data_IF_241993322613
#
_entry.id   IF_241993322613
#
_cell.length_a   1.000
_cell.length_b   1.000
_cell.length_c   1.000
_cell.angle_alpha   90.00
_cell.angle_beta   90.00
_cell.angle_gamma   90.00
#
_symmetry.space_group_name_H-M   'P 1'
#
loop_
_entity.id
_entity.type
_entity.pdbx_description
1 polymer ?
#
# COMPACT_ATOMS: atom_id res chain seq x y z
N UNK A 1 -18.44 -22.00 23.15
CA UNK A 1 -18.09 -21.58 21.60
C UNK A 1 -17.74 -20.70 22.03
N UNK A 2 -16.01 -20.50 22.22
CA UNK A 2 -15.18 -19.50 22.67
C UNK A 2 -15.07 -18.33 21.24
N UNK A 3 -15.27 -17.47 22.03
CA UNK A 3 -14.71 -15.68 21.55
C UNK A 3 -13.25 -15.38 21.30
N UNK A 4 -12.66 -16.20 20.49
CA UNK A 4 -11.11 -15.66 20.29
C UNK A 4 -11.37 -14.38 20.23
N UNK A 5 -10.59 -13.48 21.14
CA UNK A 5 -10.73 -11.84 21.30
C UNK A 5 -9.08 -12.17 20.55
N UNK A 6 -9.55 -11.23 19.19
CA UNK A 6 -8.12 -10.68 18.27
C UNK A 6 -7.17 -9.46 19.38
N UNK A 7 -6.41 -10.14 19.91
CA UNK A 7 -5.27 -9.31 20.45
C UNK A 7 -5.02 -8.54 19.76
N UNK A 8 -4.32 -7.40 20.04
CA UNK A 8 -3.98 -6.13 19.16
C UNK A 8 -2.30 -6.96 18.85
N UNK A 9 -1.70 -7.29 17.72
CA UNK A 9 -0.69 -7.77 17.34
C UNK A 9 0.19 -6.66 17.58
N UNK A 10 1.32 -6.74 18.54
CA UNK A 10 2.42 -6.17 18.64
C UNK A 10 3.38 -5.55 17.49
N UNK A 11 3.32 -4.36 17.26
CA UNK A 11 4.22 -4.23 16.37
C UNK A 11 5.75 -4.68 16.46
N UNK A 12 6.27 -5.52 16.54
CA UNK A 12 7.63 -6.28 17.42
C UNK A 12 8.85 -4.64 16.14
N UNK A 13 9.34 -4.62 17.21
CA UNK A 13 10.55 -3.80 16.78
C UNK A 13 11.64 -4.68 16.62
N UNK A 14 11.80 -4.87 14.75
CA UNK A 14 13.02 -5.65 13.91
C UNK A 14 12.58 -5.54 12.68
N UNK A 15 11.98 -4.17 12.55
CA UNK A 15 11.93 -3.48 10.93
C UNK A 15 13.25 -3.30 10.06
N UNK A 16 13.57 -4.83 9.44
CA UNK A 16 14.56 -4.57 8.27
C UNK A 16 14.22 -3.78 7.38
N UNK A 17 14.70 -2.67 7.01
CA UNK A 17 14.23 -1.73 6.01
C UNK A 17 14.90 -1.23 4.60
N UNK A 18 14.08 -1.74 3.90
CA UNK A 18 14.89 -1.15 2.71
C UNK A 18 14.52 0.07 2.26
N UNK A 19 15.74 0.84 1.58
CA UNK A 19 15.07 2.52 1.62
C UNK A 19 16.09 2.03 0.29
N UNK A 20 14.79 2.98 -1.25
CA UNK A 20 15.20 2.82 -2.09
C UNK A 20 15.14 4.39 -2.86
N UNK A 21 15.62 4.82 -3.33
CA UNK A 21 16.36 6.04 -3.38
C UNK A 21 16.02 6.55 -5.10
N UNK A 22 15.34 7.78 -5.55
CA UNK A 22 15.01 8.26 -7.07
C UNK A 22 15.53 8.95 -7.27
N UNK A 23 16.47 8.69 -8.86
CA UNK A 23 16.82 10.49 -8.96
C UNK A 23 15.74 10.60 -10.01
N UNK A 24 15.39 11.74 -9.99
CA UNK A 24 14.55 12.57 -10.92
C UNK A 24 13.57 13.44 -10.51
N UNK A 25 13.15 14.69 -11.67
CA UNK A 25 12.96 15.93 -11.29
C UNK A 25 11.55 16.13 -11.10
N UNK A 26 10.78 17.42 -10.16
CA UNK A 26 9.43 17.80 -10.30
C UNK A 26 8.42 16.90 -9.76
N UNK A 27 8.47 16.17 -8.96
CA UNK A 27 7.45 16.70 -7.49
C UNK A 27 7.89 16.25 -6.49
N UNK A 28 7.25 16.85 -5.13
CA UNK A 28 7.85 17.00 -3.53
C UNK A 28 8.29 15.62 -3.53
N UNK A 29 9.80 15.31 -3.46
CA UNK A 29 10.74 14.49 -3.04
C UNK A 29 10.27 13.81 -2.05
N UNK A 30 10.10 12.16 -2.81
CA UNK A 30 10.41 11.39 -1.51
C UNK A 30 11.39 10.65 -1.57
N UNK A 31 12.27 11.40 -0.88
CA UNK A 31 13.86 10.98 -0.69
C UNK A 31 14.24 9.54 -0.12
N UNK A 32 13.11 8.90 0.64
CA UNK A 32 13.55 7.67 0.62
C UNK A 32 12.14 6.94 1.15
N UNK A 33 12.06 5.96 0.40
CA UNK A 33 11.05 4.89 0.25
C UNK A 33 11.25 3.60 1.83
N UNK A 34 10.89 3.85 2.43
CA UNK A 34 10.86 2.93 4.01
C UNK A 34 9.75 1.74 3.67
N UNK A 35 10.30 0.55 3.37
CA UNK A 35 9.57 -0.70 3.58
C UNK A 35 9.97 -1.88 4.53
N UNK A 36 8.81 -2.22 5.36
CA UNK A 36 8.50 -2.71 6.58
C UNK A 36 8.70 -4.47 6.51
N UNK A 37 9.35 -5.15 6.97
CA UNK A 37 9.46 -7.04 6.94
C UNK A 37 7.64 -7.24 7.60
N UNK A 38 7.32 -7.82 7.08
CA UNK A 38 6.19 -8.51 7.68
C UNK A 38 6.07 -9.76 8.36
N UNK A 39 6.60 -9.97 9.38
CA UNK A 39 7.28 -11.35 9.76
C UNK A 39 5.98 -12.19 10.09
N UNK A 40 4.47 -12.31 10.56
CA UNK A 40 3.71 -12.56 11.07
C UNK A 40 3.22 -13.26 9.50
N UNK A 41 2.94 -13.37 8.64
CA UNK A 41 3.02 -14.37 7.55
C UNK A 41 4.49 -13.78 6.23
N UNK A 42 5.12 -14.62 6.14
CA UNK A 42 6.44 -14.49 5.21
C UNK A 42 5.93 -14.37 3.87
N UNK A 43 4.86 -14.92 3.63
CA UNK A 43 4.12 -15.20 2.17
C UNK A 43 3.80 -13.45 1.91
N UNK A 44 3.20 -12.92 3.04
CA UNK A 44 2.94 -11.04 2.88
C UNK A 44 4.16 -10.10 2.88
N UNK A 45 5.47 -10.62 3.37
CA UNK A 45 6.32 -9.56 3.33
C UNK A 45 7.03 -8.89 2.23
N UNK A 46 6.81 -7.78 2.28
CA UNK A 46 7.22 -6.76 0.86
C UNK A 46 9.03 -6.79 0.61
N UNK A 47 9.68 -6.98 1.81
CA UNK A 47 11.32 -7.33 2.32
C UNK A 47 11.73 -8.43 1.60
N UNK A 48 10.77 -9.44 1.82
CA UNK A 48 11.49 -11.16 1.63
C UNK A 48 11.37 -11.15 -0.03
N UNK A 49 10.35 -10.34 -0.70
CA UNK A 49 10.07 -10.27 -1.85
C UNK A 49 11.18 -9.71 -2.63
N UNK A 50 11.04 -8.00 -2.07
CA UNK A 50 12.18 -7.47 -2.86
C UNK A 50 13.27 -7.85 -2.89
N UNK A 51 14.21 -8.26 -1.83
CA UNK A 51 15.65 -9.37 -1.47
C UNK A 51 15.24 -10.21 -2.80
N UNK A 52 14.49 -11.30 -2.76
CA UNK A 52 14.45 -12.36 -3.77
C UNK A 52 14.67 -11.94 -5.50
N UNK A 53 13.62 -11.35 -5.38
CA UNK A 53 13.53 -10.50 -6.88
C UNK A 53 14.80 -9.75 -6.99
N UNK A 54 15.66 -9.02 -6.47
CA UNK A 54 16.72 -8.25 -6.88
C UNK A 54 18.01 -9.49 -6.87
N UNK A 55 17.89 -10.42 -6.32
CA UNK A 55 18.52 -11.72 -6.40
C UNK A 55 18.34 -12.50 -8.12
N UNK A 56 17.01 -12.58 -8.08
CA UNK A 56 16.82 -13.46 -9.46
C UNK A 56 17.14 -12.36 -10.47
N UNK A 57 16.78 -11.27 -10.85
CA UNK A 57 17.26 -10.54 -11.46
C UNK A 57 18.72 -9.97 -12.03
N UNK A 58 19.04 -9.98 -10.86
CA UNK A 58 20.58 -9.34 -10.93
C UNK A 58 21.58 -9.68 -12.28
N UNK A 59 21.75 -10.84 -12.74
CA UNK A 59 22.37 -10.99 -14.31
C UNK A 59 21.71 -10.87 -15.67
N UNK A 60 20.03 -10.45 -15.03
CA UNK A 60 19.33 -10.58 -16.17
C UNK A 60 19.23 -8.89 -16.45
N UNK A 61 19.01 -8.18 -15.72
CA UNK A 61 19.01 -6.27 -15.42
C UNK A 61 19.60 -5.88 -16.73
N UNK A 62 19.50 -5.04 -17.53
CA UNK A 62 19.87 -4.15 -18.48
C UNK A 62 19.31 -2.28 -18.48
N UNK A 63 18.98 -2.12 -17.20
CA UNK A 63 18.80 -1.10 -16.79
C UNK A 63 18.33 -0.88 -14.96
N UNK A 64 18.91 0.72 -14.93
CA UNK A 64 18.70 0.69 -13.06
C UNK A 64 17.62 0.49 -12.81
N UNK A 65 16.17 0.92 -13.45
CA UNK A 65 15.28 0.65 -12.63
C UNK A 65 14.74 -0.95 -12.13
N UNK A 66 13.86 -0.46 -10.84
CA UNK A 66 13.33 -1.34 -9.85
C UNK A 66 13.13 -3.00 -10.65
N UNK A 67 11.91 -2.65 -11.70
CA UNK A 67 11.74 -3.44 -12.36
C UNK A 67 11.79 -3.45 -13.80
N UNK A 68 12.22 -4.75 -14.70
CA UNK A 68 12.51 -5.17 -15.29
C UNK A 68 11.77 -6.02 -16.22
N UNK A 69 11.59 -5.99 -17.86
CA UNK A 69 10.89 -6.66 -18.24
C UNK A 69 11.10 -8.44 -18.16
N UNK A 70 10.18 -9.21 -18.05
CA UNK A 70 9.84 -10.59 -17.77
C UNK A 70 10.36 -11.61 -19.23
N UNK A 71 10.28 -10.54 -20.13
CA UNK A 71 10.95 -10.83 -21.51
C UNK A 71 12.26 -10.31 -22.13
N UNK A 72 12.88 -10.78 -22.69
CA UNK A 72 13.99 -10.31 -23.50
C UNK A 72 13.39 -8.93 -24.31
N UNK A 73 14.36 -7.54 -24.73
CA UNK A 73 15.26 -7.62 -23.80
C UNK A 73 14.59 -7.17 -22.45
N UNK A 74 15.64 -7.65 -21.54
CA UNK A 74 15.00 -7.55 -19.78
C UNK A 74 15.32 -5.62 -19.40
N UNK A 75 14.84 -5.06 -20.01
CA UNK A 75 14.97 -3.63 -19.57
C UNK A 75 13.84 -3.06 -18.77
N UNK A 76 14.11 -1.75 -18.33
CA UNK A 76 13.22 -1.40 -17.26
C UNK A 76 11.54 -1.41 -17.69
N UNK A 77 10.67 -1.54 -17.14
CA UNK A 77 9.01 -1.26 -17.70
C UNK A 77 8.77 -0.29 -16.89
N UNK A 78 7.80 0.21 -17.92
CA UNK A 78 6.65 1.33 -18.19
C UNK A 78 6.11 1.29 -17.21
N UNK A 79 5.54 2.52 -16.61
CA UNK A 79 4.64 2.95 -15.85
C UNK A 79 3.42 2.01 -16.29
N UNK A 80 2.98 2.10 -17.12
CA UNK A 80 2.23 1.49 -17.90
C UNK A 80 1.81 -0.17 -17.50
N UNK A 81 3.26 -0.77 -17.98
CA UNK A 81 3.09 -2.07 -18.05
C UNK A 81 2.95 -2.34 -15.81
N UNK A 82 3.34 -1.83 -15.16
CA UNK A 82 3.72 -1.63 -13.60
C UNK A 82 2.11 -1.48 -13.32
N UNK A 83 1.32 -0.79 -14.41
CA UNK A 83 -0.05 0.05 -13.85
C UNK A 83 -0.64 -1.61 -14.26
N UNK A 84 -0.44 -2.25 -15.54
CA UNK A 84 -1.33 -3.22 -16.16
C UNK A 84 -0.97 -4.40 -14.79
N UNK A 85 0.00 -4.87 -14.53
CA UNK A 85 0.63 -5.48 -13.66
C UNK A 85 -0.27 -5.71 -12.23
N UNK A 86 -0.37 -4.91 -11.56
CA UNK A 86 -1.12 -4.19 -10.47
C UNK A 86 -2.62 -4.79 -10.73
N UNK A 87 -2.53 -4.41 -11.76
CA UNK A 87 -4.90 -4.70 -11.98
C UNK A 87 -4.55 -6.71 -11.95
N UNK A 88 -3.72 -6.78 -12.53
CA UNK A 88 -3.82 -8.30 -12.64
C UNK A 88 -3.60 -8.82 -11.99
N UNK A 89 -2.97 -8.50 -10.91
CA UNK A 89 -2.81 -8.97 -9.28
C UNK A 89 -4.15 -8.56 -8.50
N UNK A 90 -4.58 -7.58 -9.03
CA UNK A 90 -5.78 -7.78 -8.20
C UNK A 90 -6.79 -8.58 -8.90
N UNK A 91 -7.11 -8.67 -9.91
CA UNK A 91 -7.92 -9.42 -10.65
C UNK A 91 -7.88 -10.88 -10.17
N UNK A 92 -6.34 -11.94 -10.23
CA UNK A 92 -6.07 -12.75 -9.58
C UNK A 92 -6.65 -13.04 -8.13
N UNK A 93 -6.46 -11.73 -7.20
CA UNK A 93 -7.03 -11.77 -5.75
C UNK A 93 -8.42 -11.94 -5.74
N UNK A 94 -9.38 -11.91 -6.79
CA UNK A 94 -10.76 -12.37 -6.95
C UNK A 94 -11.33 -10.15 -6.54
N UNK A 95 -10.26 -9.28 -6.87
CA UNK A 95 -11.21 -8.20 -6.66
C UNK A 95 -11.61 -7.77 -8.12
N UNK A 96 -12.71 -7.17 -7.86
CA UNK A 96 -13.11 -7.16 -8.96
C UNK A 96 -12.91 -5.40 -9.58
N UNK A 97 -11.86 -6.30 -11.13
CA UNK A 97 -11.22 -5.09 -11.94
C UNK A 97 -11.81 -4.16 -12.64
N UNK A 98 -13.34 -4.38 -12.66
CA UNK A 98 -14.05 -3.79 -13.56
C UNK A 98 -14.45 -2.14 -12.65
N UNK A 99 -14.55 -2.29 -11.55
CA UNK A 99 -14.67 -1.18 -10.11
C UNK A 99 -13.55 -0.71 -9.51
N UNK A 100 -12.66 -1.75 -9.76
CA UNK A 100 -11.40 -1.06 -8.57
C UNK A 100 -10.01 -1.33 -9.86
N UNK A 101 -9.37 0.01 -9.62
CA UNK A 101 -8.16 -0.17 -10.63
C UNK A 101 -7.05 -0.20 -9.63
N UNK A 102 -5.97 -0.14 -10.75
CA UNK A 102 -4.51 -0.18 -10.51
C UNK A 102 -4.72 1.03 -8.79
N UNK A 103 -5.08 2.42 -9.14
CA UNK A 103 -4.86 4.00 -8.26
C UNK A 103 -5.74 3.38 -6.89
N UNK A 104 -6.90 1.79 -6.87
CA UNK A 104 -8.07 1.81 -5.94
C UNK A 104 -7.01 1.54 -5.04
N UNK A 105 -5.96 0.41 -4.78
CA UNK A 105 -5.15 0.05 -4.25
C UNK A 105 -4.01 1.65 -2.84
N UNK A 106 -3.67 2.26 -3.28
CA UNK A 106 -3.08 3.90 -3.11
C UNK A 106 -4.68 4.02 -2.02
N UNK A 107 -6.01 4.33 -2.44
CA UNK A 107 -6.67 4.76 -2.00
C UNK A 107 -6.97 4.06 -0.67
N UNK A 108 -7.36 2.96 -1.05
CA UNK A 108 -7.73 1.71 0.59
C UNK A 108 -6.40 1.53 1.06
N UNK A 109 -5.66 1.36 0.86
CA UNK A 109 -4.32 1.49 2.21
C UNK A 109 -4.12 2.96 2.78
N UNK A 110 -4.51 4.29 1.87
CA UNK A 110 -4.70 5.69 2.69
C UNK A 110 -5.99 5.38 4.08
N UNK A 111 -6.83 5.18 2.92
CA UNK A 111 -8.55 4.77 4.25
C UNK A 111 -7.65 4.14 5.20
N UNK A 112 -7.58 2.63 5.17
CA UNK A 112 -7.23 1.81 5.95
C UNK A 112 -6.31 2.75 7.46
N UNK A 113 -5.18 3.49 6.80
CA UNK A 113 -4.34 4.27 7.66
C UNK A 113 -5.19 5.76 8.52
N UNK A 114 -6.42 5.93 7.77
CA UNK A 114 -6.90 6.81 8.67
C UNK A 114 -7.88 6.29 9.29
N UNK A 115 -8.59 5.25 9.25
CA UNK A 115 -9.22 4.85 10.02
C UNK A 115 -8.46 3.76 11.28
N UNK A 116 -7.30 3.46 11.08
CA UNK A 116 -6.05 3.27 12.05
C UNK A 116 -5.83 4.20 12.84
N UNK A 117 -6.41 5.51 12.52
CA UNK A 117 -6.00 6.97 13.63
C UNK A 117 -4.33 7.32 12.98
N UNK A 118 -4.01 6.61 11.79
CA UNK A 118 -2.41 7.04 11.91
C UNK A 118 -2.53 9.14 11.68
N UNK A 119 -1.64 9.83 12.03
CA UNK A 119 -1.79 11.04 11.89
C UNK A 119 -1.29 11.08 10.87
N UNK A 120 -2.61 12.28 9.97
CA UNK A 120 -2.35 12.89 9.09
C UNK A 120 -1.20 13.48 8.26
N UNK A 121 -0.37 13.91 8.90
CA UNK A 121 0.53 14.41 8.43
C UNK A 121 1.45 13.47 7.91
N UNK A 122 1.43 12.42 8.91
CA UNK A 122 2.33 11.18 8.09
C UNK A 122 1.61 10.53 7.02
N UNK A 123 0.83 10.22 6.93
CA UNK A 123 -0.53 9.44 5.91
C UNK A 123 -0.10 10.60 4.51
N UNK A 124 -0.31 11.83 4.84
CA UNK A 124 0.40 12.68 3.62
C UNK A 124 1.88 12.61 3.29
N UNK A 125 2.52 12.74 4.09
CA UNK A 125 4.26 12.40 4.14
C UNK A 125 4.28 11.02 3.32
N UNK A 126 3.95 9.85 3.57
CA UNK A 126 3.95 8.38 3.51
C UNK A 126 3.74 8.58 1.50
N UNK A 127 1.75 9.19 1.43
CA UNK A 127 1.39 8.84 0.41
C UNK A 127 1.91 10.28 -0.75
N UNK A 128 3.22 11.02 -0.27
CA UNK A 128 3.58 12.15 -1.28
C UNK A 128 2.92 13.06 -1.45
N UNK A 129 1.97 13.62 -1.02
CA UNK A 129 0.74 14.45 -0.65
C UNK A 129 0.96 15.87 -0.27
N UNK A 130 0.96 17.00 -0.53
CA UNK A 130 0.97 18.10 0.04
C UNK A 130 -0.21 18.71 1.29
N UNK A 131 -1.79 17.78 0.82
CA UNK A 131 -2.50 18.46 0.87
C UNK A 131 -3.20 17.29 1.70
N UNK A 132 -4.28 17.67 2.58
CA UNK A 132 -5.46 16.70 3.30
C UNK A 132 -6.27 16.49 2.24
N UNK A 133 -6.98 17.90 1.76
CA UNK A 133 -8.18 17.88 1.19
C UNK A 133 -7.83 17.14 -0.18
N UNK A 134 -6.73 17.26 -0.94
CA UNK A 134 -6.36 15.92 -1.87
C UNK A 134 -6.52 14.50 -1.67
N UNK A 135 -6.47 13.99 -0.34
CA UNK A 135 -7.00 12.65 0.34
C UNK A 135 -8.05 12.71 0.58
N UNK A 136 -8.62 13.55 0.85
CA UNK A 136 -10.14 13.72 1.23
C UNK A 136 -11.25 13.40 0.21
N UNK A 137 -10.63 14.09 -0.90
CA UNK A 137 -11.51 14.13 -2.27
C UNK A 137 -11.43 13.08 -2.93
N UNK A 138 -10.25 12.70 -2.87
CA UNK A 138 -9.96 11.61 -4.37
C UNK A 138 -9.52 10.43 -3.89
N UNK A 139 -9.05 10.08 -2.54
CA UNK A 139 -8.64 8.60 -1.90
C UNK A 139 -8.74 8.38 -0.71
N UNK A 140 -10.08 9.25 0.17
CA UNK A 140 -10.73 8.88 1.12
C UNK A 140 -11.56 8.17 0.84
N UNK A 141 -12.01 6.98 1.10
CA UNK A 141 -12.71 5.99 1.14
C UNK A 141 -13.44 5.18 2.21
N UNK A 142 -15.04 5.48 1.97
CA UNK A 142 -15.79 4.65 3.12
C UNK A 142 -14.98 3.28 3.13
N UNK A 143 -14.67 2.93 4.49
CA UNK A 143 -14.49 1.53 4.75
C UNK A 143 -15.51 0.69 4.96
N UNK A 144 -15.85 -0.34 4.53
CA UNK A 144 -17.63 -0.83 5.00
C UNK A 144 -17.53 -0.61 6.28
N UNK A 145 -18.30 0.37 6.68
CA UNK A 145 -19.14 0.01 8.16
C UNK A 145 -20.40 0.71 7.77
N UNK A 146 -21.60 -0.09 7.96
CA UNK A 146 -22.70 0.56 7.86
C UNK A 146 -23.11 1.64 7.90
N UNK A 147 -22.74 3.06 7.78
CA UNK A 147 -22.40 4.22 8.41
C UNK A 147 -23.41 4.98 8.87
N UNK A 148 -24.47 4.63 8.41
CA UNK A 148 -26.22 4.71 8.38
C UNK A 148 -26.42 3.69 9.68
N UNK A 149 -26.09 3.00 9.76
CA UNK A 149 -26.55 1.87 11.13
C UNK A 149 -25.52 2.64 12.02
N UNK A 150 -24.49 2.35 12.40
CA UNK A 150 -23.21 3.48 12.99
C UNK A 150 -23.84 5.08 13.24
N UNK A 151 -24.22 5.80 12.95
CA UNK A 151 -24.93 7.20 13.15
C UNK A 151 -26.13 7.09 13.76
N UNK A 152 -26.88 6.39 13.63
CA UNK A 152 -28.35 5.96 14.60
C UNK A 152 -27.95 5.34 15.95
N UNK A 153 -27.09 4.17 15.93
CA UNK A 153 -26.13 3.67 17.04
C UNK A 153 -25.47 4.59 17.44
N UNK A 154 -24.94 5.42 17.22
CA UNK A 154 -24.18 6.93 18.09
C UNK A 154 -24.58 7.84 19.08
N UNK A 155 -25.78 7.74 18.13
CA UNK A 155 -27.00 8.92 18.45
C UNK A 155 -27.92 8.22 19.70
N UNK A 156 -27.92 7.26 19.13
CA UNK A 156 -29.34 6.49 20.52
C UNK A 156 -28.48 5.60 21.22
N UNK A 157 -27.03 5.44 21.56
CA UNK A 157 -26.41 4.85 22.64
C UNK A 157 -25.35 5.54 23.27
N UNK A 158 -25.86 7.65 22.64
CA UNK A 158 -25.09 8.23 24.02
C UNK A 158 -25.83 8.42 24.95
N UNK A 159 -25.19 7.43 26.05
CA UNK A 159 -25.61 7.42 27.60
C UNK A 159 -24.97 8.57 28.13
N UNK A 160 -25.81 9.37 29.13
CA UNK A 160 -25.41 10.77 29.80
C UNK A 160 -24.37 10.30 30.61
#
# INVERSE_FOLDING_TARGET
>A
MSHESETPVPIADSAQTVSVSSAGTHSAHVDKLIVCAYPVDRRLCPVLYIKEYLKRTKLLRQSDQFFVQCAKPHKGVSRDTIRRWTKQVLRLSGVDTVRFKAHSTRAAATSLADFRHVPMDTILKFAGWKSSSTFARYYKRPLMADSESRFCHAVLTSTR
#
